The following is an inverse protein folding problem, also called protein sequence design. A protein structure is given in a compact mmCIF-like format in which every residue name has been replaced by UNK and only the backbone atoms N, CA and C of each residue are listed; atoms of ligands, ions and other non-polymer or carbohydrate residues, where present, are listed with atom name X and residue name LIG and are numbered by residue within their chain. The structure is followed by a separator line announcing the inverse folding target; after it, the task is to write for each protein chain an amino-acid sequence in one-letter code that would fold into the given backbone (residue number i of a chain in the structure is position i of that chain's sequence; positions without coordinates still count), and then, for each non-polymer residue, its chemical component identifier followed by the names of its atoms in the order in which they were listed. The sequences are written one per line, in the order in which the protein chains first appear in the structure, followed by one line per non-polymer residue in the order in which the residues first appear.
data_IF_881120873703
#
_entry.id   IF_881120873703
#
_cell.length_a   1.000
_cell.length_b   1.000
_cell.length_c   1.000
_cell.angle_alpha   90.00
_cell.angle_beta   90.00
_cell.angle_gamma   90.00
#
_symmetry.space_group_name_H-M   'P 1'
#
loop_
_entity.id
_entity.type
_entity.pdbx_description
1 polymer ?
#
# COMPACT_ATOMS: atom_id res chain seq x y z
N UNK A 1 -1.98 7.64 24.20
CA UNK A 1 -2.15 6.61 22.88
C UNK A 1 -0.91 5.38 23.41
N UNK A 2 -0.04 5.97 24.20
CA UNK A 2 0.59 4.99 24.04
C UNK A 2 0.81 4.18 25.07
N UNK A 3 -0.02 4.48 26.27
CA UNK A 3 -0.19 3.69 27.32
C UNK A 3 -1.42 1.85 27.18
N UNK A 4 -2.35 2.54 25.48
CA UNK A 4 -2.24 1.68 24.93
C UNK A 4 -1.70 0.41 24.35
N UNK A 5 -0.19 1.06 23.87
CA UNK A 5 0.45 -0.14 23.23
C UNK A 5 0.94 -1.07 24.57
N UNK A 6 1.45 0.07 25.63
CA UNK A 6 2.00 -0.60 26.81
C UNK A 6 1.08 -1.73 27.28
N UNK A 7 -0.68 -1.69 26.90
CA UNK A 7 -1.08 -2.76 27.81
C UNK A 7 -1.29 -3.80 26.59
N UNK A 8 -1.03 -3.93 25.52
CA UNK A 8 -1.19 -5.02 24.12
C UNK A 8 -0.02 -5.42 24.45
N UNK A 9 1.27 -4.61 25.06
CA UNK A 9 2.55 -5.57 25.06
C UNK A 9 2.60 -6.34 26.34
N UNK A 10 1.79 -5.58 27.20
CA UNK A 10 1.46 -6.66 28.86
C UNK A 10 1.33 -8.09 28.70
N UNK A 11 0.24 -7.99 27.38
CA UNK A 11 -0.11 -9.96 27.31
C UNK A 11 0.50 -10.56 27.05
N UNK A 12 0.72 -11.73 27.54
CA UNK A 12 1.49 -12.93 27.42
C UNK A 12 1.56 -13.39 25.89
N UNK A 13 2.87 -13.95 25.84
CA UNK A 13 3.51 -13.98 24.27
C UNK A 13 3.06 -13.25 23.25
N UNK A 14 2.63 -11.45 23.31
CA UNK A 14 3.09 -10.60 22.83
C UNK A 14 4.39 -10.15 22.07
N UNK A 15 4.45 -10.57 21.33
CA UNK A 15 5.93 -10.06 20.85
C UNK A 15 6.51 -8.65 20.12
N UNK A 16 5.15 -8.32 19.37
CA UNK A 16 5.64 -6.98 19.08
C UNK A 16 4.26 -6.51 18.53
N UNK A 17 4.21 -4.89 17.84
CA UNK A 17 3.21 -4.51 17.72
C UNK A 17 3.48 -4.10 15.94
N UNK A 18 2.59 -4.48 15.44
CA UNK A 18 2.20 -3.62 14.01
C UNK A 18 0.92 -2.23 14.15
N UNK A 19 1.33 -1.06 13.68
CA UNK A 19 0.75 0.33 13.97
C UNK A 19 0.17 0.73 12.38
N UNK A 20 -1.19 0.69 12.37
CA UNK A 20 -1.40 1.22 11.43
C UNK A 20 -1.60 2.49 11.60
N UNK A 21 -1.52 3.65 10.76
CA UNK A 21 -2.15 5.15 10.79
C UNK A 21 -1.89 6.02 9.49
N UNK A 22 -2.19 7.14 10.03
CA UNK A 22 -2.16 8.34 8.75
C UNK A 22 -0.77 8.81 9.01
N UNK A 23 0.18 8.59 8.19
CA UNK A 23 1.05 9.93 7.71
C UNK A 23 1.31 10.68 8.51
N UNK A 24 -0.03 11.74 8.90
CA UNK A 24 -0.01 13.24 9.41
C UNK A 24 0.01 13.07 10.98
N UNK A 25 -0.88 11.84 11.34
CA UNK A 25 -0.85 11.38 12.46
C UNK A 25 0.89 10.52 13.34
N UNK A 26 1.63 10.80 13.16
CA UNK A 26 2.91 10.21 13.19
C UNK A 26 4.03 11.31 13.79
N UNK A 27 3.63 11.78 15.14
CA UNK A 27 4.72 13.14 15.52
C UNK A 27 5.59 12.44 15.81
N UNK A 28 6.77 13.34 15.81
CA UNK A 28 8.23 12.47 16.62
C UNK A 28 8.54 11.88 17.85
N UNK A 29 7.53 12.62 18.98
CA UNK A 29 7.39 11.62 20.14
C UNK A 29 7.22 10.73 19.84
N UNK A 30 6.04 10.30 19.14
CA UNK A 30 5.51 8.66 18.89
C UNK A 30 6.73 7.74 18.20
N UNK A 31 7.58 8.58 17.29
CA UNK A 31 8.29 7.34 16.59
C UNK A 31 9.66 7.08 17.73
N UNK A 32 9.57 7.79 18.51
CA UNK A 32 10.77 8.09 19.67
C UNK A 32 10.73 6.91 20.61
N UNK A 33 9.27 6.74 20.77
CA UNK A 33 8.69 5.85 21.45
C UNK A 33 8.86 4.44 20.62
N UNK A 34 8.36 4.14 19.37
CA UNK A 34 8.68 3.61 18.88
C UNK A 34 10.04 2.83 18.40
N UNK A 35 10.92 3.54 18.67
CA UNK A 35 12.46 3.20 17.60
C UNK A 35 12.69 2.40 19.47
N UNK A 36 12.44 3.25 20.65
CA UNK A 36 13.11 2.77 21.69
C UNK A 36 12.45 1.36 22.11
N UNK A 37 11.19 1.33 21.76
CA UNK A 37 10.74 -0.21 21.58
C UNK A 37 10.94 -1.21 20.87
N UNK A 38 11.56 -0.93 19.34
CA UNK A 38 12.19 -1.46 18.68
C UNK A 38 13.50 -2.18 18.87
N UNK A 39 14.09 -1.72 19.67
CA UNK A 39 15.31 -2.22 20.44
C UNK A 39 14.86 -3.90 21.21
N UNK A 40 13.78 -3.92 21.71
CA UNK A 40 13.35 -5.11 22.45
C UNK A 40 11.88 -5.88 22.07
N UNK A 41 11.17 -5.38 21.00
CA UNK A 41 10.21 -5.98 20.45
C UNK A 41 10.65 -5.99 19.16
N UNK A 42 9.61 -6.88 18.02
CA UNK A 42 8.91 -6.34 16.79
C UNK A 42 8.09 -5.14 16.50
N UNK A 43 8.50 -4.16 15.70
CA UNK A 43 7.75 -2.90 15.55
C UNK A 43 7.81 -3.03 14.52
N UNK A 44 6.16 -2.27 13.75
CA UNK A 44 6.44 -1.90 12.34
C UNK A 44 5.23 -0.64 12.13
N UNK A 45 5.51 0.03 11.40
CA UNK A 45 4.38 1.15 11.21
C UNK A 45 4.13 1.10 10.02
N UNK A 46 3.06 0.91 9.67
CA UNK A 46 1.69 0.72 8.63
C UNK A 46 1.41 2.36 7.92
N UNK A 47 1.49 2.79 7.26
CA UNK A 47 1.10 4.34 6.80
C UNK A 47 -0.38 4.04 5.68
N UNK A 48 -1.20 4.43 5.82
CA UNK A 48 -2.25 4.49 4.74
C UNK A 48 -2.10 5.54 3.75
N UNK A 49 -1.11 5.08 2.86
CA UNK A 49 -0.99 6.88 1.94
C UNK A 49 -2.61 5.91 0.64
N UNK A 50 -3.06 5.24 0.42
CA UNK A 50 -3.62 4.81 -0.50
C UNK A 50 -3.90 5.43 -2.13
N UNK A 51 -3.40 6.59 -2.29
CA UNK A 51 -2.44 6.93 -3.51
C UNK A 51 -1.24 7.91 -3.49
N UNK A 52 -0.45 8.04 -4.52
CA UNK A 52 0.57 9.08 -4.43
C UNK A 52 0.26 10.03 -5.45
N UNK A 53 -0.62 10.52 -5.59
CA UNK A 53 -1.87 11.62 -6.42
C UNK A 53 -1.96 12.32 -5.25
N UNK A 54 -1.85 13.56 -5.02
CA UNK A 54 -2.35 14.68 -4.64
C UNK A 54 -4.12 14.53 -4.56
N UNK A 55 -3.66 15.14 -6.32
CA UNK A 55 -5.85 15.19 -6.66
C UNK A 55 -6.68 14.01 -6.02
N UNK A 56 -5.70 12.92 -6.23
CA UNK A 56 -6.84 11.62 -6.02
C UNK A 56 -7.16 11.55 -4.15
N UNK A 57 -5.89 12.00 -3.60
CA UNK A 57 -6.02 12.10 -2.13
C UNK A 57 -6.76 12.63 -1.49
N UNK A 58 -6.80 14.16 -2.18
CA UNK A 58 -8.17 15.27 -2.34
C UNK A 58 -9.66 15.31 -2.73
N UNK A 59 -9.85 13.89 -3.75
CA UNK A 59 -11.00 13.84 -4.11
C UNK A 59 -11.41 12.80 -3.25
N UNK A 60 -10.94 11.72 -2.37
CA UNK A 60 -11.47 11.05 -1.55
C UNK A 60 -11.44 11.53 -0.33
N UNK A 61 -10.59 12.61 0.03
CA UNK A 61 -10.97 13.26 1.35
C UNK A 61 -10.06 12.83 2.61
N UNK A 62 -8.63 12.27 2.08
CA UNK A 62 -7.74 11.64 3.12
C UNK A 62 -7.03 12.20 3.58
N UNK A 63 -7.37 13.83 3.71
CA UNK A 63 -6.45 14.77 4.68
C UNK A 63 -5.05 14.89 4.84
N UNK A 64 -4.00 14.15 4.24
CA UNK A 64 -2.70 13.97 4.22
C UNK A 64 -2.08 14.11 2.34
N UNK A 65 -1.01 14.59 2.56
CA UNK A 65 -0.84 15.16 0.88
C UNK A 65 0.41 13.76 0.73
N UNK A 66 0.88 13.32 -0.69
CA UNK A 66 2.19 12.57 -1.34
C UNK A 66 2.98 13.09 -0.34
N UNK A 67 3.52 13.78 -0.73
CA UNK A 67 4.84 14.70 0.36
C UNK A 67 4.98 14.96 1.70
N UNK A 68 3.90 14.35 2.53
CA UNK A 68 3.92 14.30 4.06
C UNK A 68 3.92 12.86 4.41
N UNK A 69 3.23 12.03 2.93
CA UNK A 69 3.27 10.28 3.43
C UNK A 69 5.00 9.96 3.14
N UNK A 70 5.47 11.16 2.39
CA UNK A 70 7.04 10.30 1.90
C UNK A 70 7.85 11.00 3.04
N UNK A 71 7.54 11.76 3.48
CA UNK A 71 8.54 12.45 4.85
C UNK A 71 8.20 11.03 6.21
N UNK A 72 6.92 11.16 6.29
CA UNK A 72 6.16 10.12 7.36
C UNK A 72 7.48 9.06 7.02
N UNK A 73 7.03 8.12 6.17
CA UNK A 73 7.81 6.90 5.96
C UNK A 73 9.45 6.68 6.15
N UNK A 74 10.41 8.03 5.33
CA UNK A 74 11.48 8.38 5.62
C UNK A 74 11.90 8.62 6.92
N UNK A 75 10.88 9.25 7.97
CA UNK A 75 11.17 9.35 9.17
C UNK A 75 11.33 7.97 10.45
N UNK A 76 10.64 7.47 9.88
CA UNK A 76 10.28 6.14 10.60
C UNK A 76 11.09 4.98 10.13
N UNK A 77 11.72 4.82 8.95
CA UNK A 77 12.75 4.12 8.57
C UNK A 77 14.15 5.00 9.13
N UNK A 78 14.56 6.24 9.35
CA UNK A 78 15.95 6.56 9.57
C UNK A 78 15.77 6.17 11.07
N UNK A 79 14.71 5.58 11.71
CA UNK A 79 14.54 5.34 13.16
C UNK A 79 14.50 3.82 13.31
N UNK A 80 15.19 3.20 12.35
CA UNK A 80 15.21 2.01 12.42
C UNK A 80 13.75 0.83 12.37
N UNK A 81 12.59 1.10 12.46
CA UNK A 81 11.41 0.65 12.45
C UNK A 81 11.36 0.35 11.18
N UNK A 82 10.91 -1.15 11.08
CA UNK A 82 9.96 -1.53 10.14
C UNK A 82 9.14 -0.63 9.31
N UNK A 83 8.87 -0.12 8.23
CA UNK A 83 7.68 0.67 7.15
C UNK A 83 7.06 -0.30 6.57
N UNK A 84 5.24 0.10 6.75
CA UNK A 84 4.55 -0.79 5.18
C UNK A 84 3.61 0.64 4.92
N UNK A 85 3.13 0.45 3.98
CA UNK A 85 2.13 1.26 2.96
C UNK A 85 0.96 0.27 2.50
N UNK A 86 -0.04 1.03 2.48
CA UNK A 86 -1.38 0.45 2.11
C UNK A 86 -1.73 1.56 0.65
N UNK A 87 -1.94 0.96 -0.34
CA UNK A 87 -2.45 1.61 -1.26
C UNK A 87 -3.73 0.76 -1.77
N UNK A 88 -4.50 1.80 -2.87
CA UNK A 88 -5.77 1.30 -3.21
C UNK A 88 -5.64 1.47 -4.72
N UNK A 89 -5.44 0.19 -5.49
CA UNK A 89 -5.26 0.79 -6.89
C UNK A 89 -6.86 0.51 -7.66
N UNK A 90 -7.43 1.36 -8.31
CA UNK A 90 -8.25 1.72 -9.15
C UNK A 90 -9.33 3.21 -8.40
N UNK A 91 -8.68 3.91 -8.20
CA UNK A 91 -9.11 5.01 -7.66
C UNK A 91 -10.10 5.67 -8.26
N UNK A 92 -11.08 6.23 -8.51
CA UNK A 92 -11.61 7.18 -9.43
C UNK A 92 -10.61 8.61 -10.02
N UNK A 93 -10.56 8.50 -11.48
CA UNK A 93 -10.10 9.38 -12.15
C UNK A 93 -8.60 8.94 -11.91
N UNK A 94 -8.26 8.07 -11.50
CA UNK A 94 -6.69 7.69 -11.98
C UNK A 94 -6.40 6.86 -13.24
N UNK A 95 -5.72 6.41 -14.78
CA UNK A 95 -5.88 6.08 -15.49
C UNK A 95 -4.83 4.42 -15.20
N UNK A 96 -4.42 3.91 -15.92
CA UNK A 96 -3.53 2.73 -15.61
C UNK A 96 -2.15 2.77 -15.41
N UNK A 97 -1.76 3.96 -16.30
CA UNK A 97 -0.64 4.28 -16.15
C UNK A 97 0.04 5.06 -14.88
N UNK A 98 -0.74 5.57 -14.28
CA UNK A 98 -0.73 6.66 -13.28
C UNK A 98 -0.44 5.23 -12.01
N UNK A 99 -1.66 4.42 -12.09
CA UNK A 99 -1.31 3.24 -10.95
C UNK A 99 -0.20 2.73 -10.94
N UNK A 100 -0.19 2.28 -12.36
CA UNK A 100 1.53 1.29 -12.36
C UNK A 100 2.59 2.21 -12.01
N UNK A 101 2.90 3.45 -12.21
CA UNK A 101 3.39 4.61 -11.77
C UNK A 101 3.86 4.66 -10.34
N UNK A 102 2.72 4.47 -9.51
CA UNK A 102 2.52 3.97 -7.93
C UNK A 102 4.04 3.53 -7.59
N UNK A 103 3.94 2.15 -8.50
CA UNK A 103 5.07 0.97 -8.14
C UNK A 103 6.04 1.89 -8.44
N UNK A 104 6.80 2.61 -9.48
CA UNK A 104 8.00 3.18 -9.72
C UNK A 104 8.31 4.13 -7.85
N UNK A 105 7.53 5.04 -7.90
CA UNK A 105 7.35 5.71 -7.00
C UNK A 105 7.68 5.10 -5.34
N UNK A 106 7.08 4.15 -4.79
CA UNK A 106 6.76 3.40 -3.72
C UNK A 106 8.38 2.64 -3.99
N UNK A 107 9.07 2.36 -5.20
CA UNK A 107 10.03 1.72 -5.11
C UNK A 107 11.03 2.53 -4.56
N UNK A 108 11.39 4.21 -4.65
CA UNK A 108 12.01 4.83 -4.49
C UNK A 108 12.21 5.24 -2.73
N UNK A 109 11.12 4.80 -1.84
CA UNK A 109 10.98 4.66 -0.84
C UNK A 109 11.79 3.57 -0.06
N UNK A 110 12.45 3.92 1.24
CA UNK A 110 12.20 3.06 2.32
C UNK A 110 11.22 2.22 3.06
N UNK A 111 10.69 1.57 2.54
CA UNK A 111 9.31 0.63 2.58
C UNK A 111 9.74 -0.72 3.10
N UNK A 112 9.20 -1.45 3.72
CA UNK A 112 9.83 -3.07 4.16
C UNK A 112 8.68 -3.48 3.99
N UNK A 113 7.00 -3.37 3.50
CA UNK A 113 6.02 -4.28 3.35
C UNK A 113 4.82 -3.11 2.23
N UNK A 114 4.10 -3.55 1.41
CA UNK A 114 3.33 -3.45 0.70
C UNK A 114 1.47 -4.18 0.83
N UNK A 115 0.25 -3.50 1.12
CA UNK A 115 -0.42 -3.92 0.78
C UNK A 115 -1.32 -3.05 -0.31
N UNK A 116 -2.03 -3.85 -1.15
CA UNK A 116 -2.39 -3.80 -2.35
C UNK A 116 -4.11 -3.99 -1.58
N UNK A 117 -4.89 -2.88 -2.33
CA UNK A 117 -6.07 -3.31 -2.06
C UNK A 117 -6.81 -2.47 -3.27
N UNK A 118 -7.80 -3.30 -4.11
CA UNK A 118 -8.88 -3.17 -4.83
C UNK A 118 -9.91 -1.60 -4.00
N UNK A 119 -10.46 -0.94 -5.12
CA UNK A 119 -11.44 -0.06 -4.62
C UNK A 119 -12.72 -0.85 -4.36
N UNK A 120 -12.90 -0.61 -3.13
CA UNK A 120 -14.36 -1.43 -2.60
C UNK A 120 -15.53 0.04 -2.84
N UNK A 121 -16.65 -0.04 -3.24
CA UNK A 121 -17.91 0.63 -3.00
C UNK A 121 -18.55 -0.01 -1.94
N UNK A 122 -18.15 0.69 -0.49
CA UNK A 122 -19.52 0.47 0.77
C UNK A 122 -20.38 1.52 0.78
N UNK A 123 -21.45 0.64 1.45
CA UNK A 123 -22.97 0.86 1.37
C UNK A 123 -22.71 2.05 2.23
N UNK A 124 -23.33 2.97 1.99
CA UNK A 124 -23.57 4.44 3.03
C UNK A 124 -22.25 5.36 2.94
N UNK A 125 -21.34 4.93 2.45
CA UNK A 125 -20.42 5.79 2.25
C UNK A 125 -20.54 7.37 1.18
N UNK A 126 -19.33 8.21 0.62
CA UNK A 126 -19.94 9.19 -0.12
C UNK A 126 -19.66 8.36 -1.49
N UNK A 127 -18.53 8.05 -1.50
CA UNK A 127 -18.40 7.46 -2.89
C UNK A 127 -18.96 6.51 -3.37
N UNK A 128 -19.74 5.56 -2.67
CA UNK A 128 -20.60 5.36 -3.08
C UNK A 128 -21.79 5.48 -3.79
N UNK A 129 -22.16 6.81 -3.32
CA UNK A 129 -23.53 7.52 -3.91
C UNK A 129 -22.63 8.56 -5.27
N UNK A 130 -21.67 8.73 -5.05
CA UNK A 130 -20.94 9.34 -6.24
C UNK A 130 -21.14 8.51 -7.65
N UNK A 131 -20.59 7.05 -7.28
CA UNK A 131 -20.85 6.04 -8.12
C UNK A 131 -21.81 5.30 -8.06
N UNK A 132 -23.22 5.82 -8.15
CA UNK A 132 -24.55 5.76 -8.41
C UNK A 132 -24.75 6.73 -9.07
N UNK A 133 -24.27 7.88 -9.09
CA UNK A 133 -24.81 9.21 -9.71
C UNK A 133 -23.81 9.44 -11.34
N UNK A 134 -22.45 9.20 -10.84
CA UNK A 134 -21.36 8.93 -11.85
C UNK A 134 -21.21 8.15 -12.18
N UNK A 135 -21.34 6.83 -12.73
CA UNK A 135 -20.82 5.70 -13.09
C UNK A 135 -19.90 5.44 -14.09
N UNK A 136 -19.80 6.62 -15.09
CA UNK A 136 -18.95 6.83 -15.96
C UNK A 136 -17.30 7.04 -15.34
N UNK A 137 -17.50 7.87 -14.33
CA UNK A 137 -15.94 8.14 -13.37
C UNK A 137 -15.32 7.04 -12.59
N UNK A 138 -15.88 6.00 -12.50
CA UNK A 138 -15.26 4.91 -12.06
C UNK A 138 -15.25 3.51 -12.80
N UNK A 139 -14.23 2.94 -12.76
CA UNK A 139 -13.57 1.30 -13.60
C UNK A 139 -13.84 0.59 -12.35
N UNK A 140 -14.82 -0.05 -12.00
CA UNK A 140 -14.57 -1.20 -11.30
C UNK A 140 -13.99 -3.17 -12.25
N UNK A 141 -12.80 -2.63 -11.44
CA UNK A 141 -12.01 -3.99 -12.71
C UNK A 141 -13.32 -5.36 -12.05
N UNK A 142 -12.88 -6.11 -13.09
CA UNK A 142 -13.54 -7.48 -12.70
C UNK A 142 -12.04 -8.30 -12.40
N UNK A 143 -12.17 -9.68 -11.12
CA UNK A 143 -11.01 -10.07 -11.40
C UNK A 143 -10.13 -10.57 -11.86
N UNK A 144 -10.00 -10.93 -13.04
CA UNK A 144 -9.08 -11.00 -13.94
C UNK A 144 -8.61 -9.55 -14.69
N UNK A 145 -9.17 -8.77 -15.00
CA UNK A 145 -8.28 -7.32 -14.99
C UNK A 145 -7.47 -6.51 -13.86
N UNK A 146 -8.09 -7.45 -12.25
CA UNK A 146 -7.36 -7.07 -11.59
C UNK A 146 -6.28 -7.90 -11.39
N UNK A 147 -6.50 -8.90 -11.54
CA UNK A 147 -4.94 -9.82 -11.58
C UNK A 147 -4.24 -9.36 -12.52
N UNK A 148 -4.48 -8.93 -13.78
CA UNK A 148 -3.24 -8.63 -14.62
C UNK A 148 -2.66 -6.95 -14.40
N UNK A 149 -3.47 -6.17 -13.79
CA UNK A 149 -3.11 -4.77 -13.16
C UNK A 149 -1.94 -5.05 -12.43
N UNK A 150 -2.52 -6.04 -11.37
CA UNK A 150 -1.27 -6.21 -9.92
C UNK A 150 -0.34 -6.82 -10.53
N UNK A 151 -0.24 -8.05 -11.13
CA UNK A 151 1.00 -8.38 -11.64
C UNK A 151 2.23 -7.02 -12.80
N UNK A 152 1.34 -6.14 -13.46
CA UNK A 152 2.11 -5.26 -14.23
C UNK A 152 2.52 -4.56 -12.99
N UNK A 153 1.91 -4.23 -12.19
CA UNK A 153 2.37 -3.33 -11.19
C UNK A 153 3.45 -3.87 -10.50
N UNK A 154 3.36 -5.17 -9.90
CA UNK A 154 3.99 -5.90 -8.92
C UNK A 154 5.92 -6.00 -10.19
N UNK A 155 5.51 -5.77 -11.45
CA UNK A 155 6.70 -6.24 -12.46
C UNK A 155 7.92 -4.71 -12.31
N UNK A 156 7.39 -3.75 -12.04
CA UNK A 156 7.22 -2.21 -11.83
C UNK A 156 7.90 -2.32 -10.39
N UNK A 157 7.49 -2.79 -9.58
CA UNK A 157 7.94 -2.74 -8.09
C UNK A 157 9.07 -3.30 -8.12
N UNK A 158 9.93 -2.53 -6.54
CA UNK A 158 11.32 -3.02 -6.56
C UNK A 158 11.25 -4.44 -5.32
N UNK A 159 12.07 -5.62 -5.37
CA UNK A 159 11.81 -6.51 -5.22
C UNK A 159 12.29 -6.68 -3.50
N UNK A 160 13.12 -5.46 -3.33
CA UNK A 160 12.96 -5.32 -1.45
C UNK A 160 11.91 -4.96 -1.01
N UNK A 161 10.42 -4.72 -1.40
CA UNK A 161 10.05 -4.46 -0.72
C UNK A 161 8.46 -5.61 -0.91
N UNK A 162 8.31 -6.08 0.22
CA UNK A 162 7.13 -7.44 0.88
C UNK A 162 5.75 -7.03 0.20
N UNK A 163 5.25 -7.81 -0.85
CA UNK A 163 4.43 -7.29 -1.00
C UNK A 163 3.25 -8.44 -0.20
N UNK A 164 2.75 -8.21 0.50
CA UNK A 164 1.98 -9.17 2.34
C UNK A 164 0.69 -9.41 1.31
N UNK A 165 -0.08 -8.72 0.67
CA UNK A 165 -1.97 -9.19 0.14
C UNK A 165 -1.77 -8.40 -1.41
N UNK A 166 -2.76 -8.98 -2.00
CA UNK A 166 -3.12 -8.28 -3.28
C UNK A 166 -4.70 -7.32 -3.28
N UNK A 167 -5.36 -7.87 -2.34
CA UNK A 167 -7.03 -7.66 -2.07
C UNK A 167 -7.40 -7.66 -0.84
N UNK A 168 -8.15 -6.56 -0.26
CA UNK A 168 -8.92 -6.72 0.62
C UNK A 168 -10.04 -7.21 0.33
N UNK A 169 -11.02 -7.23 1.84
CA UNK A 169 -12.15 -7.90 2.18
C UNK A 169 -12.90 -7.40 3.25
N UNK A 170 -13.90 -6.81 2.70
CA UNK A 170 -15.15 -5.83 3.48
C UNK A 170 -16.67 -6.93 3.42
N UNK A 171 -17.05 -6.56 4.99
CA UNK A 171 -18.15 -7.57 5.24
C UNK A 171 -19.62 -7.47 4.10
N UNK A 172 -19.56 -8.54 3.62
CA UNK A 172 -20.69 -9.08 2.25
C UNK A 172 -21.64 -8.14 2.80
N UNK A 173 -22.34 -7.91 3.42
CA UNK A 173 -23.61 -7.23 3.88
C UNK A 173 -23.50 -5.94 3.47
N UNK A 174 -22.05 -5.20 3.26
CA UNK A 174 -21.74 -3.78 3.61
C UNK A 174 -21.35 -3.31 1.91
N UNK A 175 -20.59 -4.80 1.39
CA UNK A 175 -19.90 -4.71 -0.24
C UNK A 175 -21.20 -4.63 -0.96
N UNK A 176 -20.91 -3.12 -2.04
CA UNK A 176 -21.73 -2.99 -3.28
C UNK A 176 -20.53 -3.69 -4.58
N UNK A 177 -19.77 -3.20 -4.31
CA UNK A 177 -19.15 -3.89 -5.58
C UNK A 177 -16.98 -3.18 -5.24
N UNK A 178 -16.53 -4.03 -6.12
CA UNK A 178 -16.40 -5.16 -6.86
C UNK A 178 -16.97 -6.18 -5.65
N UNK A 179 -17.63 -7.26 -6.32
CA UNK A 179 -18.01 -8.85 -5.33
C UNK A 179 -17.72 -9.50 -6.52
N UNK A 180 -16.49 -9.85 -6.49
CA UNK A 180 -15.67 -11.06 -7.61
C UNK A 180 -16.16 -12.54 -6.28
N UNK A 181 -16.73 -12.66 -5.69
CA UNK A 181 -16.88 -14.17 -4.87
C UNK A 181 -15.36 -14.73 -4.50
N UNK A 182 -14.43 -14.13 -4.61
CA UNK A 182 -13.37 -15.02 -3.83
C UNK A 182 -12.77 -14.25 -2.16
N UNK A 183 -12.10 -15.31 -1.87
CA UNK A 183 -11.39 -15.26 -0.64
C UNK A 183 -10.53 -14.87 -1.09
N UNK A 184 -8.96 -14.19 -0.36
CA UNK A 184 -8.37 -13.97 -0.30
C UNK A 184 -7.31 -14.88 -0.68
N UNK A 185 -7.33 -15.78 0.07
CA UNK A 185 -6.70 -17.04 -0.50
C UNK A 185 -6.73 -17.65 -2.05
N UNK A 186 -8.05 -17.69 -2.69
CA UNK A 186 -8.18 -17.90 -3.71
C UNK A 186 -7.74 -16.92 -4.94
N UNK A 187 -7.71 -15.44 -4.92
CA UNK A 187 -7.16 -14.72 -5.45
C UNK A 187 -6.01 -14.55 -5.39
N UNK A 188 -4.71 -15.13 -4.40
CA UNK A 188 -3.83 -15.13 -4.04
C UNK A 188 -2.89 -16.34 -5.20
N UNK A 189 -4.26 -17.36 -5.18
CA UNK A 189 -3.53 -18.50 -5.90
C UNK A 189 -3.23 -18.33 -7.61
N UNK A 190 -4.66 -17.56 -7.72
CA UNK A 190 -4.95 -17.11 -9.28
C UNK A 190 -4.04 -16.41 -9.48
N UNK A 191 -3.82 -15.32 -8.55
CA UNK A 191 -2.27 -13.91 -9.12
C UNK A 191 -1.39 -14.95 -9.59
N UNK A 192 -0.98 -16.09 -8.56
CA UNK A 192 0.40 -16.97 -8.34
C UNK A 192 0.39 -17.83 -9.80
N UNK A 193 -1.12 -18.14 -10.21
CA UNK A 193 -0.87 -18.97 -11.24
C UNK A 193 -0.49 -17.97 -12.42
N UNK A 194 -1.03 -17.17 -12.87
CA UNK A 194 -0.62 -15.91 -13.83
C UNK A 194 0.13 -15.66 -13.88
N UNK A 195 1.22 -15.31 -12.79
CA UNK A 195 2.25 -15.15 -12.74
C UNK A 195 3.32 -16.19 -13.56
N UNK A 196 2.81 -16.88 -13.41
CA UNK A 196 3.57 -18.46 -13.42
C UNK A 196 3.11 -18.22 -15.19
N UNK A 197 2.03 -18.27 -15.76
CA UNK A 197 1.81 -18.32 -17.10
C UNK A 197 2.33 -17.16 -17.75
N UNK A 198 2.66 -16.13 -17.38
CA UNK A 198 2.97 -14.61 -18.20
C UNK A 198 4.60 -14.98 -17.60
N UNK A 199 5.27 -15.72 -17.06
CA UNK A 199 6.58 -15.90 -16.62
C UNK A 199 6.98 -14.39 -15.95
N UNK A 200 5.83 -14.07 -15.33
CA UNK A 200 6.26 -12.15 -14.84
C UNK A 200 7.13 -12.71 -13.46
N UNK A 201 7.85 -11.44 -12.80
CA UNK A 201 8.13 -11.74 -11.41
C UNK A 201 8.15 -10.63 -11.00
N UNK A 202 8.36 -10.29 -9.79
CA UNK A 202 8.33 -9.05 -8.93
C UNK A 202 9.87 -8.01 -9.73
N UNK A 203 9.68 -6.52 -9.69
CA UNK A 203 11.16 -5.70 -10.47
C UNK A 203 11.32 -6.18 -11.77
N UNK A 204 10.94 -7.08 -12.65
CA UNK A 204 11.07 -7.47 -14.21
C UNK A 204 11.73 -6.42 -14.78
N UNK A 205 10.71 -5.29 -14.45
CA UNK A 205 10.66 -3.79 -15.47
C UNK A 205 11.04 -2.77 -14.81
N UNK A 206 11.78 -2.86 -13.68
CA UNK A 206 12.54 -2.03 -12.95
C UNK A 206 13.78 -1.77 -14.24
N UNK A 207 13.73 -0.61 -14.71
CA UNK A 207 15.38 0.05 -15.05
C UNK A 207 16.46 0.18 -14.09
N UNK A 208 17.45 -1.06 -14.49
CA UNK A 208 18.43 -0.28 -13.21
C UNK A 208 18.74 0.91 -13.05
N UNK A 209 19.28 1.32 -12.14
CA UNK A 209 19.99 2.93 -11.96
C UNK A 209 20.66 2.77 -13.38
N UNK A 210 20.95 4.00 -14.29
CA UNK A 210 21.59 4.01 -15.07
C UNK A 210 23.23 4.43 -14.62
N UNK A 211 24.20 2.96 -14.11
CA UNK A 211 25.36 3.30 -14.03
C UNK A 211 26.06 3.52 -15.51
N UNK A 212 25.88 4.91 -15.31
CA UNK A 212 27.39 5.60 -16.03
C UNK A 212 28.52 5.22 -15.22
N UNK A 213 29.32 4.61 -15.37
CA UNK A 213 30.68 4.45 -15.16
C UNK A 213 31.23 5.85 -15.11
N UNK A 214 31.64 6.58 -14.13
CA UNK A 214 32.29 7.98 -14.23
C UNK A 214 33.61 7.86 -14.70
N UNK A 215 33.92 7.11 -15.71
CA UNK A 215 35.83 7.22 -16.29
C UNK A 215 36.25 8.12 -15.42
N UNK A 216 37.26 7.75 -14.81
CA UNK A 216 38.33 9.27 -14.15
C UNK A 216 38.76 9.90 -14.98
N UNK A 217 38.85 10.62 -15.35
CA UNK A 217 39.68 11.50 -16.49
C UNK A 217 41.00 11.41 -16.29
N UNK A 218 41.82 11.29 -17.98
CA UNK A 218 43.53 11.11 -17.85
C UNK A 218 43.64 13.08 -17.72
#
# INVERSE_FOLDING_TARGET
MISKYEEALACPDVVGLIVGTRPDCMPDTLLDYFSALSQKKFVMIEYGLESTLDRTLTRINRGHTHAESEEAIRRTAARNIYTGAHLILGLPGESREEILHHADILSALPLTTLKLHQLQLIRGTRMAREQAEHPEQFHLYTADEYIDLVIDFIERLTPSIVVERFVSQSPKELLIAPDWGLKNFEFTAKVNKRISERNARQGRLLNPPSSEPVLPGM
#
